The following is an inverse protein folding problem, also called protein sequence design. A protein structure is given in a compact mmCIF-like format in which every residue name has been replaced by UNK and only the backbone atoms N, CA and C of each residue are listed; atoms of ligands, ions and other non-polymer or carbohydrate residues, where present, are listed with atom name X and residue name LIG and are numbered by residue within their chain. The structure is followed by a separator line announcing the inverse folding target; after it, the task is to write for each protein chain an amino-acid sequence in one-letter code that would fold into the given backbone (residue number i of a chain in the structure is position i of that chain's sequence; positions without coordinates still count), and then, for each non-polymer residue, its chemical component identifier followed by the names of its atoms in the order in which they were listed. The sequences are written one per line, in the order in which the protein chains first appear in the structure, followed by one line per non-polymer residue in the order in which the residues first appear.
data_IF_248641840081
#
_entry.id   IF_248641840081
#
_cell.length_a   1.000
_cell.length_b   1.000
_cell.length_c   1.000
_cell.angle_alpha   90.00
_cell.angle_beta   90.00
_cell.angle_gamma   90.00
#
_symmetry.space_group_name_H-M   'P 1'
#
loop_
_entity.id
_entity.type
_entity.pdbx_description
1 polymer ?
#
# COMPACT_ATOMS: atom_id res chain seq x y z
N UNK A 1 -20.46 3.96 2.23
CA UNK A 1 -19.00 3.59 2.33
C UNK A 1 -19.80 2.88 3.34
N UNK A 2 -18.66 1.74 3.86
CA UNK A 2 -18.90 1.62 4.99
C UNK A 2 -16.96 1.43 5.68
N UNK A 3 -16.76 2.30 6.11
CA UNK A 3 -15.15 2.37 6.86
C UNK A 3 -15.26 1.20 7.97
N UNK A 4 -16.38 0.97 8.21
CA UNK A 4 -16.04 -0.14 9.23
C UNK A 4 -16.70 -1.59 8.34
N UNK A 5 -16.58 -2.80 8.06
CA UNK A 5 -17.34 -3.97 8.25
C UNK A 5 -18.31 -4.22 8.90
N UNK A 6 -17.43 -4.82 10.24
CA UNK A 6 -18.66 -5.39 11.57
C UNK A 6 -17.87 -4.94 12.78
N UNK A 7 -18.92 -4.73 13.44
CA UNK A 7 -18.22 -4.19 14.75
C UNK A 7 -18.77 -5.99 15.25
N UNK A 8 -17.67 -6.19 16.18
CA UNK A 8 -18.11 -7.82 17.06
C UNK A 8 -17.69 -7.14 18.24
N UNK A 9 -18.67 -7.46 19.32
CA UNK A 9 -18.69 -7.60 20.49
C UNK A 9 -17.93 -8.82 21.53
N UNK A 10 -16.66 -8.81 21.80
CA UNK A 10 -15.81 -9.41 22.34
C UNK A 10 -16.01 -9.65 23.99
N UNK A 11 -16.55 -10.98 25.01
CA UNK A 11 -16.46 -10.97 26.10
C UNK A 11 -15.74 -10.13 26.92
N UNK A 12 -14.35 -10.01 26.86
CA UNK A 12 -13.27 -9.58 27.49
C UNK A 12 -12.60 -8.31 26.77
N UNK A 13 -12.93 -7.85 26.08
CA UNK A 13 -12.40 -6.94 25.06
C UNK A 13 -13.50 -5.79 24.44
N UNK A 14 -14.71 -5.50 24.51
CA UNK A 14 -15.86 -4.62 24.17
C UNK A 14 -16.28 -4.94 23.09
N UNK A 15 -16.41 -3.68 22.40
CA UNK A 15 -17.00 -3.49 20.86
C UNK A 15 -15.66 -3.54 20.24
N UNK A 16 -14.90 -4.52 19.05
CA UNK A 16 -13.84 -4.35 18.27
C UNK A 16 -14.54 -4.70 17.10
N UNK A 17 -14.34 -3.04 16.56
CA UNK A 17 -14.56 -2.09 14.88
C UNK A 17 -13.07 -2.99 14.02
N UNK A 18 -13.93 -3.48 13.39
CA UNK A 18 -13.07 -4.66 11.99
C UNK A 18 -13.02 -3.19 10.93
N UNK A 19 -11.85 -2.54 10.63
CA UNK A 19 -11.73 -1.28 9.78
C UNK A 19 -11.65 -1.94 8.30
N UNK A 20 -12.70 -2.02 6.95
CA UNK A 20 -13.08 -2.39 5.87
C UNK A 20 -11.15 -2.43 5.41
N UNK A 21 -10.77 -1.43 5.01
CA UNK A 21 -9.32 -1.38 4.70
C UNK A 21 -8.81 -2.45 5.65
N UNK A 22 -7.99 -2.50 6.28
CA UNK A 22 -7.38 -3.67 7.03
C UNK A 22 -8.17 -5.14 6.68
N UNK A 23 -8.89 -5.33 7.00
CA UNK A 23 -10.12 -6.34 7.07
C UNK A 23 -9.65 -6.83 5.54
N UNK A 24 -10.17 -6.16 4.18
CA UNK A 24 -9.67 -6.60 3.28
C UNK A 24 -8.38 -6.57 2.82
N UNK A 25 -7.22 -6.02 3.06
CA UNK A 25 -5.72 -5.86 3.08
C UNK A 25 -5.35 -7.21 3.47
N UNK A 26 -6.04 -7.35 5.13
CA UNK A 26 -5.31 -9.19 5.40
C UNK A 26 -5.77 -10.07 4.44
N UNK A 27 -7.11 -10.04 3.85
CA UNK A 27 -7.80 -10.79 3.43
C UNK A 27 -7.19 -11.05 2.46
N UNK A 28 -6.85 -10.27 1.27
CA UNK A 28 -5.65 -10.03 0.76
C UNK A 28 -4.24 -10.82 0.40
N UNK A 29 -3.44 -10.55 1.55
CA UNK A 29 -2.13 -11.35 2.33
C UNK A 29 -2.99 -12.53 2.20
N UNK A 30 -3.75 -12.93 3.00
CA UNK A 30 -4.24 -14.42 3.06
C UNK A 30 -4.32 -15.26 1.75
N UNK A 31 -4.85 -14.85 0.93
CA UNK A 31 -5.14 -14.57 -0.39
C UNK A 31 -3.74 -15.16 -1.39
N UNK A 32 -2.98 -14.39 -1.37
CA UNK A 32 -1.26 -14.22 -2.08
C UNK A 32 -1.09 -15.50 -1.16
N UNK A 33 -1.07 -15.29 -0.38
CA UNK A 33 0.25 -16.26 0.38
C UNK A 33 -0.63 -17.76 0.39
N UNK A 34 -1.93 -18.08 -0.13
CA UNK A 34 -2.47 -19.37 0.07
C UNK A 34 -2.17 -19.96 -1.47
N UNK A 35 -1.85 -18.58 -2.49
CA UNK A 35 -1.08 -19.00 -4.10
C UNK A 35 -0.15 -19.52 -3.81
N UNK A 36 0.82 -18.48 -3.30
CA UNK A 36 2.38 -18.80 -3.51
C UNK A 36 2.55 -20.41 -2.41
N UNK A 37 1.74 -20.80 -1.53
CA UNK A 37 1.82 -21.85 -0.78
C UNK A 37 1.72 -23.40 -1.85
N UNK A 38 0.26 -22.95 -2.56
CA UNK A 38 -0.07 -24.12 -3.55
C UNK A 38 0.63 -24.36 -4.64
N UNK A 39 1.14 -23.39 -5.32
CA UNK A 39 2.24 -23.09 -6.05
C UNK A 39 3.31 -23.48 -5.80
N UNK A 40 3.71 -23.60 -4.72
CA UNK A 40 5.18 -23.94 -4.26
C UNK A 40 4.67 -25.64 -3.97
N UNK A 41 3.88 -26.23 -3.11
CA UNK A 41 3.43 -27.47 -3.26
C UNK A 41 3.50 -27.83 -4.86
N UNK A 42 3.09 -27.74 -5.81
CA UNK A 42 2.41 -27.69 -7.38
C UNK A 42 3.95 -27.91 -7.75
N UNK A 43 4.85 -27.36 -7.37
CA UNK A 43 5.97 -26.97 -8.23
C UNK A 43 7.27 -28.16 -7.31
N UNK A 44 6.57 -28.94 -6.34
CA UNK A 44 7.96 -29.33 -5.66
C UNK A 44 9.13 -28.57 -5.06
N UNK A 45 8.71 -27.27 -4.55
CA UNK A 45 9.34 -26.24 -3.81
C UNK A 45 9.07 -26.70 -2.03
N UNK A 46 10.17 -26.33 -1.37
CA UNK A 46 9.73 -26.42 0.16
C UNK A 46 8.30 -25.54 0.41
N UNK A 47 7.68 -25.79 0.98
CA UNK A 47 6.20 -25.10 0.91
C UNK A 47 6.58 -24.54 2.41
N UNK A 48 6.98 -24.86 3.38
CA UNK A 48 7.41 -24.13 4.61
C UNK A 48 8.50 -23.31 4.26
N UNK A 49 9.11 -22.88 3.78
CA UNK A 49 10.32 -21.88 3.37
C UNK A 49 9.83 -21.12 2.84
N UNK A 50 8.63 -21.28 2.06
CA UNK A 50 7.96 -19.97 1.23
C UNK A 50 6.48 -19.50 2.14
N UNK A 51 6.00 -20.25 3.16
CA UNK A 51 5.25 -20.05 3.93
C UNK A 51 5.87 -19.01 4.99
N UNK A 52 6.93 -19.21 5.51
CA UNK A 52 8.06 -18.32 6.28
C UNK A 52 8.27 -17.45 5.85
N UNK A 53 8.69 -17.46 4.29
CA UNK A 53 9.12 -16.34 3.51
C UNK A 53 7.93 -15.14 3.64
N UNK A 54 6.88 -15.67 3.29
CA UNK A 54 5.40 -14.79 3.40
C UNK A 54 5.34 -14.03 4.75
N UNK A 55 5.33 -15.30 5.80
CA UNK A 55 5.45 -14.33 7.26
C UNK A 55 6.44 -13.00 7.46
N UNK A 56 7.56 -13.80 7.37
CA UNK A 56 8.46 -12.81 7.73
C UNK A 56 8.52 -11.35 7.12
N UNK A 57 7.88 -11.37 5.15
CA UNK A 57 8.00 -10.49 4.77
C UNK A 57 7.14 -9.05 5.06
N UNK A 58 5.93 -10.05 5.63
CA UNK A 58 4.98 -8.57 6.67
C UNK A 58 5.83 -8.28 7.60
N UNK A 59 6.64 -8.80 8.55
CA UNK A 59 7.15 -8.37 9.89
C UNK A 59 8.51 -7.38 9.34
N UNK A 60 8.92 -7.90 8.41
CA UNK A 60 10.42 -6.69 7.45
C UNK A 60 9.65 -5.81 7.11
N UNK A 61 8.50 -5.94 6.67
CA UNK A 61 7.48 -5.30 5.83
C UNK A 61 7.02 -3.77 6.75
N UNK A 62 6.92 -4.05 7.79
CA UNK A 62 6.07 -3.02 8.75
C UNK A 62 7.04 -2.48 9.13
N UNK A 63 8.36 -2.94 9.57
CA UNK A 63 9.94 -2.36 9.99
C UNK A 63 9.78 -1.54 9.05
N UNK A 64 10.31 -1.93 7.99
CA UNK A 64 10.64 -1.04 7.15
C UNK A 64 10.38 0.36 6.21
N UNK A 65 8.39 0.08 6.27
CA UNK A 65 7.75 1.32 6.45
C UNK A 65 7.83 2.72 7.11
N UNK A 66 8.04 1.67 8.51
CA UNK A 66 8.33 2.21 9.74
C UNK A 66 9.59 2.87 9.76
N UNK A 67 10.52 2.41 9.53
CA UNK A 67 11.67 2.97 9.42
C UNK A 67 12.20 4.35 8.55
N UNK A 68 11.82 3.62 6.82
CA UNK A 68 11.60 5.01 6.25
C UNK A 68 10.73 6.20 6.71
N UNK A 69 9.24 6.36 6.97
CA UNK A 69 8.67 6.97 7.49
C UNK A 69 9.51 7.77 8.58
N UNK A 70 9.71 6.98 9.43
CA UNK A 70 11.33 8.13 10.20
C UNK A 70 12.14 8.77 10.02
N UNK A 71 12.80 8.13 8.93
CA UNK A 71 14.00 8.56 8.45
C UNK A 71 13.83 9.86 7.00
N UNK A 72 13.00 9.30 6.31
CA UNK A 72 13.28 9.57 4.68
C UNK A 72 11.79 10.98 4.96
N UNK A 73 10.92 10.81 5.66
CA UNK A 73 10.01 11.91 5.60
C UNK A 73 9.95 13.19 6.64
N UNK A 74 11.59 13.03 7.26
CA UNK A 74 11.81 13.71 7.96
C UNK A 74 11.14 13.92 9.39
N UNK A 75 10.21 12.98 9.71
CA UNK A 75 9.82 12.49 11.24
C UNK A 75 10.35 12.28 12.22
N UNK A 76 11.65 11.76 12.35
CA UNK A 76 12.35 11.51 13.26
C UNK A 76 12.69 12.64 14.45
N UNK A 77 12.58 13.81 13.96
CA UNK A 77 12.96 15.01 14.90
C UNK A 77 11.63 14.57 15.84
N UNK A 78 10.50 14.84 15.30
CA UNK A 78 9.44 14.76 15.71
C UNK A 78 8.67 13.96 16.90
N UNK A 79 9.28 12.55 16.70
CA UNK A 79 9.44 11.24 17.71
C UNK A 79 10.32 11.49 18.63
N UNK A 80 11.29 12.04 18.45
CA UNK A 80 12.50 12.51 19.90
C UNK A 80 11.99 13.76 20.20
N UNK A 81 11.32 14.61 20.06
CA UNK A 81 10.44 15.42 20.64
C UNK A 81 9.62 14.97 21.17
N UNK A 82 8.70 13.99 20.71
CA UNK A 82 7.43 13.26 21.68
C UNK A 82 8.26 13.06 22.75
N UNK A 83 9.39 12.55 22.93
CA UNK A 83 9.44 11.89 24.19
C UNK A 83 10.50 12.94 24.99
N UNK A 84 11.10 13.62 24.56
CA UNK A 84 11.87 15.06 25.21
C UNK A 84 11.20 16.06 25.71
N UNK A 85 10.86 16.89 24.49
CA UNK A 85 9.45 17.68 25.15
C UNK A 85 8.42 17.69 24.37
N UNK A 86 7.24 17.23 24.12
CA UNK A 86 6.33 17.11 23.57
C UNK A 86 5.93 18.75 22.18
N UNK A 87 6.38 19.91 23.24
CA UNK A 87 5.89 20.92 23.33
C UNK A 87 6.32 21.55 21.95
N UNK A 88 7.42 20.76 21.66
CA UNK A 88 8.86 21.43 20.00
C UNK A 88 7.81 20.58 18.97
N UNK A 89 6.86 19.68 18.88
CA UNK A 89 6.53 18.69 18.12
C UNK A 89 5.65 19.68 17.24
N UNK A 90 5.96 20.54 16.12
CA UNK A 90 4.76 20.59 15.24
C UNK A 90 3.59 20.38 15.09
N UNK A 91 2.76 21.08 15.87
CA UNK A 91 0.91 21.01 16.24
C UNK A 91 0.30 20.72 14.87
N UNK A 92 -0.06 19.39 14.90
CA UNK A 92 -0.11 19.08 12.90
C UNK A 92 -1.39 19.97 12.50
N UNK A 93 -2.25 20.60 12.82
CA UNK A 93 -2.80 21.65 12.72
C UNK A 93 -3.06 23.33 13.40
N UNK A 94 -2.43 24.12 12.59
CA UNK A 94 -2.29 25.43 12.61
C UNK A 94 -3.66 25.99 12.91
N UNK A 95 -5.01 24.88 12.86
CA UNK A 95 -5.86 25.95 13.24
C UNK A 95 -6.54 24.72 14.59
N UNK A 96 -6.03 24.81 15.59
CA UNK A 96 -5.85 24.28 17.18
C UNK A 96 -5.89 25.89 17.28
N UNK A 97 -7.04 25.90 17.76
CA UNK A 97 -7.62 27.55 18.60
C UNK A 97 -6.63 27.14 19.92
N UNK A 98 -6.24 28.88 19.92
CA UNK A 98 -5.80 29.16 21.58
C UNK A 98 -6.44 28.56 22.41
N UNK A 99 -5.50 27.21 23.47
CA UNK A 99 -5.78 26.86 24.56
C UNK A 99 -5.51 27.65 25.83
N UNK A 100 -6.80 28.01 26.99
CA UNK A 100 -6.15 27.90 28.25
C UNK A 100 -6.07 27.35 28.95
N UNK A 101 -6.63 26.00 28.79
CA UNK A 101 -7.28 24.36 29.49
C UNK A 101 -7.14 23.26 28.82
N UNK A 102 -6.55 22.02 29.25
CA UNK A 102 -6.60 20.94 28.31
C UNK A 102 -7.80 20.59 27.67
N UNK A 103 -9.03 20.93 28.17
CA UNK A 103 -9.86 20.72 27.81
C UNK A 103 -10.90 21.40 26.80
N UNK A 104 -9.99 21.98 26.08
CA UNK A 104 -10.06 23.30 25.00
C UNK A 104 -9.04 22.29 23.78
N UNK A 105 -8.35 21.40 24.28
CA UNK A 105 -7.15 20.52 23.10
C UNK A 105 -8.00 18.87 22.66
N UNK A 106 -8.89 18.70 21.35
CA UNK A 106 -8.79 17.26 21.67
C UNK A 106 -8.56 16.95 21.37
N UNK A 107 -8.90 15.11 21.48
CA UNK A 107 -8.12 14.13 21.34
C UNK A 107 -6.75 13.85 22.34
N UNK A 108 -6.69 13.93 23.07
CA UNK A 108 -6.21 13.74 24.71
C UNK A 108 -4.69 14.57 24.22
N UNK A 109 -4.71 15.82 23.53
CA UNK A 109 -3.32 16.91 23.87
C UNK A 109 -4.06 17.94 25.10
N UNK A 110 -2.76 18.12 25.40
CA UNK A 110 -2.69 18.89 26.76
C UNK A 110 -2.22 20.20 26.50
N UNK A 111 -2.78 21.79 27.02
CA UNK A 111 -2.27 23.30 26.71
C UNK A 111 -0.88 23.20 27.44
N UNK A 112 -0.51 23.82 26.89
CA UNK A 112 0.45 24.76 27.09
C UNK A 112 0.02 26.52 27.35
N UNK A 113 -0.45 26.13 28.62
CA UNK A 113 -1.17 27.93 29.07
C UNK A 113 0.04 29.02 28.77
N UNK A 114 1.18 28.76 28.59
CA UNK A 114 2.26 29.68 28.64
C UNK A 114 2.14 30.20 26.89
N UNK A 115 2.24 29.31 26.26
CA UNK A 115 2.04 29.53 24.47
C UNK A 115 0.89 30.00 23.80
N UNK A 116 -0.28 29.18 24.68
CA UNK A 116 -1.76 29.13 23.87
C UNK A 116 -1.86 28.06 23.12
N UNK A 117 -0.99 26.94 22.88
CA UNK A 117 -0.91 26.17 22.08
C UNK A 117 -1.31 24.43 22.40
N UNK A 118 -1.80 23.57 21.88
CA UNK A 118 -2.06 22.08 22.45
C UNK A 118 -0.78 21.58 21.59
N UNK A 119 -0.33 20.34 22.95
CA UNK A 119 0.85 19.24 22.25
C UNK A 119 0.24 17.99 22.59
N UNK A 120 0.39 17.51 21.98
CA UNK A 120 0.47 15.61 22.28
C UNK A 120 1.12 15.27 23.48
N UNK A 121 0.61 14.41 24.38
CA UNK A 121 0.80 13.75 25.51
C UNK A 121 2.73 13.44 24.90
N UNK A 122 3.20 13.37 26.25
CA UNK A 122 4.80 12.54 26.76
C UNK A 122 4.45 11.12 26.26
N UNK A 123 5.75 10.61 25.07
CA UNK A 123 5.23 9.28 24.11
C UNK A 123 6.46 8.80 23.89
N UNK A 124 7.35 8.02 24.43
CA UNK A 124 8.44 7.77 24.03
C UNK A 124 8.52 6.49 22.86
N UNK A 125 7.46 5.68 23.32
CA UNK A 125 7.16 4.62 22.32
C UNK A 125 6.27 4.76 21.12
N UNK A 126 5.84 6.09 20.91
CA UNK A 126 5.22 6.85 19.56
C UNK A 126 5.58 6.22 18.24
N UNK A 127 7.13 6.21 18.43
CA UNK A 127 7.70 5.49 17.24
C UNK A 127 7.72 3.96 16.80
N UNK A 128 7.12 3.41 17.82
CA UNK A 128 6.77 1.77 17.53
C UNK A 128 4.93 1.48 17.62
N UNK A 129 4.62 2.67 17.70
CA UNK A 129 2.98 2.55 17.31
C UNK A 129 2.79 2.10 16.08
N UNK A 130 2.58 1.40 15.25
CA UNK A 130 2.45 1.07 13.88
C UNK A 130 0.96 1.20 13.37
N UNK A 131 0.10 1.01 14.91
CA UNK A 131 -1.31 1.30 14.10
C UNK A 131 -1.75 2.32 14.47
N UNK A 132 -0.96 3.74 15.01
CA UNK A 132 -1.42 4.82 14.43
C UNK A 132 -1.15 5.90 13.25
N UNK A 133 -0.87 5.02 11.96
CA UNK A 133 -0.16 5.10 10.61
C UNK A 133 0.96 5.48 10.59
N UNK A 134 1.49 6.22 9.97
CA UNK A 134 3.15 6.66 9.71
C UNK A 134 3.75 5.23 8.74
N UNK A 135 3.34 5.04 7.81
CA UNK A 135 3.57 3.84 7.22
C UNK A 135 3.95 4.33 5.82
N UNK A 136 5.16 4.21 5.48
CA UNK A 136 6.17 4.31 4.26
C UNK A 136 6.65 3.30 3.24
N UNK A 137 5.08 3.37 1.99
CA UNK A 137 5.48 1.93 1.22
C UNK A 137 6.40 1.40 1.04
N UNK A 138 7.10 2.67 0.59
CA UNK A 138 8.85 2.07 -0.50
C UNK A 138 9.35 1.77 0.43
N UNK A 139 9.19 1.71 2.05
CA UNK A 139 10.00 1.25 3.02
C UNK A 139 9.64 -0.27 2.98
N UNK A 140 8.47 -0.69 3.10
CA UNK A 140 7.64 -1.67 2.94
C UNK A 140 8.28 -2.37 1.99
N UNK A 141 8.23 -2.27 0.61
CA UNK A 141 8.04 -3.07 0.03
C UNK A 141 9.98 -3.32 -0.13
N UNK A 142 11.13 -2.03 -0.08
CA UNK A 142 12.66 -2.20 -0.16
C UNK A 142 12.99 -3.50 1.00
N UNK A 143 12.39 -3.49 1.89
CA UNK A 143 13.05 -4.50 3.39
C UNK A 143 12.57 -5.53 3.11
N UNK A 144 10.88 -6.20 2.45
CA UNK A 144 10.25 -6.93 2.60
C UNK A 144 10.85 -7.82 1.24
N UNK A 145 11.66 -6.90 0.54
CA UNK A 145 12.44 -7.71 -0.84
C UNK A 145 13.46 -8.22 -0.40
N UNK A 146 14.29 -7.52 -0.06
CA UNK A 146 15.38 -7.67 0.32
C UNK A 146 15.29 -9.00 1.60
N UNK A 147 14.73 -8.92 2.79
CA UNK A 147 14.63 -10.14 3.53
C UNK A 147 14.34 -11.35 2.54
N UNK A 148 13.43 -11.46 1.47
CA UNK A 148 13.06 -12.51 0.85
C UNK A 148 13.90 -13.14 -0.10
N UNK A 149 14.55 -11.78 -0.80
CA UNK A 149 15.90 -12.33 -1.55
C UNK A 149 17.02 -13.14 -0.83
N UNK A 150 17.32 -12.59 0.53
CA UNK A 150 18.22 -13.14 1.82
C UNK A 150 18.04 -14.61 2.00
N UNK A 151 16.10 -14.54 2.35
CA UNK A 151 16.14 -15.85 3.25
C UNK A 151 16.03 -16.84 1.88
N UNK A 152 15.82 -16.53 0.71
CA UNK A 152 15.52 -17.46 0.04
C UNK A 152 16.70 -18.12 -0.66
N UNK A 153 17.81 -17.17 -1.07
CA UNK A 153 19.21 -17.83 -1.14
C UNK A 153 19.98 -18.41 -0.05
N UNK A 154 19.67 -18.04 1.17
CA UNK A 154 20.37 -18.76 2.21
C UNK A 154 19.29 -20.76 2.20
N UNK A 155 17.80 -20.30 1.84
CA UNK A 155 17.44 -21.55 1.59
C UNK A 155 17.79 -22.35 0.20
N UNK A 156 18.57 -21.97 -0.71
CA UNK A 156 19.33 -22.20 -1.87
C UNK A 156 17.94 -22.21 -3.38
N UNK A 157 16.80 -21.58 -2.49
CA UNK A 157 15.58 -21.56 -3.59
C UNK A 157 15.54 -20.08 -4.59
N UNK A 158 15.63 -20.48 -5.75
CA UNK A 158 15.61 -19.50 -7.15
C UNK A 158 14.66 -18.04 -6.28
N UNK A 159 14.86 -16.96 -6.63
CA UNK A 159 14.24 -15.72 -5.96
C UNK A 159 13.53 -15.57 -7.47
N UNK A 160 13.69 -15.72 -8.56
CA UNK A 160 12.75 -15.34 -9.39
C UNK A 160 11.79 -16.45 -9.86
N UNK A 161 12.26 -17.94 -9.39
CA UNK A 161 10.79 -18.74 -9.47
C UNK A 161 9.57 -18.04 -8.34
N UNK A 162 10.28 -18.38 -7.21
CA UNK A 162 9.64 -17.69 -6.05
C UNK A 162 8.90 -16.77 -6.69
N UNK A 163 9.18 -15.56 -6.89
CA UNK A 163 8.78 -14.65 -7.05
C UNK A 163 7.44 -14.15 -8.29
N UNK A 164 7.69 -15.40 -9.65
CA UNK A 164 6.77 -16.07 -10.47
C UNK A 164 5.54 -16.22 -9.65
N UNK A 165 5.69 -16.80 -8.80
CA UNK A 165 4.37 -17.43 -7.85
C UNK A 165 3.61 -16.27 -7.35
N UNK A 166 4.74 -15.09 -6.80
CA UNK A 166 4.46 -14.05 -5.83
C UNK A 166 3.59 -12.87 -6.76
N UNK A 167 3.92 -12.63 -8.13
CA UNK A 167 3.70 -12.29 -8.69
C UNK A 167 1.70 -12.20 -8.97
N UNK A 168 0.98 -13.05 -9.31
CA UNK A 168 -0.41 -12.85 -9.65
C UNK A 168 -0.51 -12.77 -7.64
N UNK A 169 0.17 -13.27 -7.04
CA UNK A 169 -0.35 -13.51 -5.53
C UNK A 169 -0.65 -11.64 -5.41
N UNK A 170 0.51 -10.85 -5.60
CA UNK A 170 0.46 -9.42 -5.10
C UNK A 170 0.06 -8.87 -5.96
N UNK A 171 -0.46 -9.48 -7.27
CA UNK A 171 -1.43 -8.51 -8.23
C UNK A 171 -3.14 -8.95 -7.95
N UNK A 172 -3.14 -9.88 -7.49
CA UNK A 172 -4.69 -10.04 -6.51
C UNK A 172 -4.82 -9.32 -5.19
N UNK A 173 -3.74 -9.67 -4.52
CA UNK A 173 -3.50 -8.63 -3.39
C UNK A 173 -4.26 -7.46 -3.05
N UNK A 174 -3.88 -6.36 -4.47
CA UNK A 174 -4.04 -5.43 -5.16
C UNK A 174 -5.63 -5.03 -5.29
N UNK A 175 -6.38 -6.04 -5.99
CA UNK A 175 -7.42 -6.05 -5.82
C UNK A 175 -8.52 -5.56 -4.31
N UNK A 176 -7.90 -6.40 -3.65
CA UNK A 176 -8.33 -6.19 -2.07
C UNK A 176 -8.49 -5.05 -1.60
N UNK A 177 -6.92 -4.85 -1.84
CA UNK A 177 -6.27 -3.60 -1.17
C UNK A 177 -7.23 -2.34 -1.79
N UNK A 178 -7.46 -2.34 -2.81
CA UNK A 178 -7.93 -0.72 -3.82
C UNK A 178 -9.50 -0.86 -3.49
N UNK A 179 -10.16 -2.44 -3.22
CA UNK A 179 -11.45 -2.22 -2.66
C UNK A 179 -11.72 -1.46 -1.06
N UNK A 180 -10.46 -1.87 -0.55
CA UNK A 180 -10.46 -1.07 1.06
C UNK A 180 -10.25 0.13 0.51
N UNK A 181 -9.48 0.19 -0.18
CA UNK A 181 -9.42 2.09 -0.50
C UNK A 181 -11.17 2.72 -0.77
N UNK A 182 -11.57 2.03 -1.26
CA UNK A 182 -13.30 2.66 -1.84
C UNK A 182 -13.80 2.44 -0.61
N UNK A 183 -14.13 1.81 0.21
CA UNK A 183 -14.96 1.73 1.04
C UNK A 183 -14.44 2.65 2.36
N UNK A 184 -13.29 2.84 2.62
CA UNK A 184 -12.66 3.92 3.47
C UNK A 184 -13.06 5.40 2.62
N UNK A 185 -13.24 5.46 1.24
CA UNK A 185 -12.94 6.59 0.56
C UNK A 185 -11.90 7.45 0.30
N UNK A 186 -10.86 7.08 0.63
CA UNK A 186 -9.38 7.48 -0.15
C UNK A 186 -9.50 7.22 -1.57
N UNK A 187 -7.88 8.36 -1.91
CA UNK A 187 -7.61 7.30 -3.46
C UNK A 187 -8.30 8.16 -4.73
N UNK A 188 -9.57 8.69 -4.64
CA UNK A 188 -10.51 9.04 -5.33
C UNK A 188 -9.85 9.74 -6.84
N UNK A 189 -10.52 9.83 -7.89
CA UNK A 189 -10.12 10.47 -8.59
C UNK A 189 -10.71 12.12 -8.90
N UNK A 190 -10.65 12.44 -10.26
CA UNK A 190 -10.88 14.23 -10.65
C UNK A 190 -12.72 13.76 -10.02
N UNK A 191 -12.97 14.99 -10.28
CA UNK A 191 -14.40 15.35 -10.43
C UNK A 191 -15.11 14.76 -11.84
N UNK A 192 -16.41 14.16 -11.92
CA UNK A 192 -16.55 13.91 -13.07
C UNK A 192 -18.77 13.82 -12.93
N UNK A 193 -18.59 13.89 -14.44
CA UNK A 193 -20.26 14.16 -14.74
C UNK A 193 -20.77 12.52 -15.36
N UNK A 194 -19.76 11.94 -15.70
CA UNK A 194 -20.15 11.02 -16.15
C UNK A 194 -20.66 9.87 -15.15
N UNK A 195 -21.42 9.04 -16.32
CA UNK A 195 -22.15 7.75 -15.39
C UNK A 195 -21.57 6.98 -14.29
N UNK A 196 -20.87 6.97 -14.83
CA UNK A 196 -19.54 6.17 -13.38
C UNK A 196 -19.37 6.79 -12.14
N UNK A 197 -19.44 8.29 -12.15
CA UNK A 197 -19.44 8.97 -11.10
C UNK A 197 -19.72 8.51 -9.51
N UNK A 198 -18.98 8.56 -8.53
CA UNK A 198 -19.31 8.17 -7.27
C UNK A 198 -19.66 9.66 -6.21
N UNK A 199 -20.07 9.73 -5.07
CA UNK A 199 -20.54 10.76 -4.55
C UNK A 199 -19.85 10.35 -3.20
N UNK A 200 -19.04 10.88 -2.52
CA UNK A 200 -18.16 10.00 -1.28
C UNK A 200 -19.30 10.80 -0.17
N UNK A 201 -19.32 10.02 0.87
CA UNK A 201 -20.02 11.17 2.16
C UNK A 201 -19.33 12.26 2.73
N UNK A 202 -20.01 13.01 2.97
CA UNK A 202 -20.39 14.22 3.44
C UNK A 202 -18.73 13.61 5.00
N UNK A 203 -17.93 14.48 5.38
CA UNK A 203 -16.90 14.60 6.04
C UNK A 203 -15.41 12.95 5.66
N UNK A 204 -16.00 12.69 4.61
CA UNK A 204 -15.15 12.31 3.91
C UNK A 204 -13.93 13.10 3.25
N UNK A 205 -12.66 12.16 2.72
CA UNK A 205 -11.70 13.20 2.23
C UNK A 205 -11.79 13.56 1.17
N UNK A 206 -12.87 12.62 -0.16
CA UNK A 206 -12.70 14.00 -1.12
C UNK A 206 -13.95 14.76 -0.79
N UNK A 207 -14.50 15.09 -0.08
CA UNK A 207 -15.82 15.93 0.20
C UNK A 207 -14.79 17.16 1.18
N UNK A 208 -13.98 16.93 2.07
CA UNK A 208 -13.09 17.75 2.41
C UNK A 208 -12.43 18.39 1.74
N UNK A 209 -11.29 17.70 0.43
CA UNK A 209 -10.69 18.23 -0.42
C UNK A 209 -11.57 19.32 -1.41
N UNK A 210 -12.62 18.79 -1.85
CA UNK A 210 -13.23 19.89 -2.37
C UNK A 210 -14.04 21.08 -1.45
N UNK A 211 -14.12 20.76 -0.44
CA UNK A 211 -14.19 21.94 0.28
C UNK A 211 -12.95 22.80 0.84
N UNK A 212 -12.24 22.18 0.91
CA UNK A 212 -10.58 23.07 0.89
C UNK A 212 -10.69 23.71 -0.46
N UNK A 213 -10.83 23.56 -1.68
CA UNK A 213 -10.54 23.84 -2.95
C UNK A 213 -11.42 24.60 -3.38
N UNK A 214 -12.30 24.87 -2.53
CA UNK A 214 -13.78 25.99 -2.19
C UNK A 214 -14.92 25.66 -3.63
N UNK A 215 -14.61 24.16 -4.02
CA UNK A 215 -15.25 23.71 -5.61
C UNK A 215 -17.02 23.63 -4.52
N UNK A 216 -16.80 23.28 -3.22
CA UNK A 216 -19.01 23.06 -2.42
C UNK A 216 -18.78 23.71 -1.03
N UNK A 217 -19.99 23.94 -0.47
CA UNK A 217 -20.09 24.49 0.67
C UNK A 217 -20.34 23.64 1.68
N UNK A 218 -19.85 24.14 3.02
CA UNK A 218 -20.05 22.92 4.07
C UNK A 218 -21.28 22.42 4.31
N UNK A 219 -22.54 23.02 3.29
CA UNK A 219 -23.35 22.69 3.36
C UNK A 219 -24.28 21.30 2.44
N UNK A 220 -23.30 21.43 1.36
CA UNK A 220 -23.05 20.85 0.19
C UNK A 220 -22.70 19.46 0.40
N UNK A 221 -23.55 18.41 -0.58
CA UNK A 221 -23.18 17.04 -0.71
C UNK A 221 -21.49 17.58 -1.99
N UNK A 222 -20.58 16.01 -1.59
CA UNK A 222 -19.30 15.99 -2.13
C UNK A 222 -20.00 15.98 -3.85
N UNK A 223 -19.47 16.98 -4.66
CA UNK A 223 -18.85 15.99 -6.52
C UNK A 223 -19.15 14.54 -6.79
N UNK A 224 -19.59 14.56 -7.98
CA UNK A 224 -19.42 13.12 -8.28
C UNK A 224 -17.68 12.79 -8.62
N UNK A 225 -16.86 11.67 -8.31
CA UNK A 225 -16.03 11.99 -8.46
C UNK A 225 -15.59 10.19 -9.39
N UNK A 226 -14.13 10.80 -10.24
CA UNK A 226 -14.12 9.51 -10.95
C UNK A 226 -13.60 8.11 -9.74
N UNK A 227 -14.41 7.06 -9.65
CA UNK A 227 -13.73 5.86 -8.96
C UNK A 227 -12.46 4.96 -8.94
N UNK A 228 -11.78 5.78 -8.81
CA UNK A 228 -9.93 5.40 -9.65
C UNK A 228 -9.30 4.00 -8.36
N UNK A 229 -9.75 3.59 -7.66
CA UNK A 229 -9.65 2.76 -6.68
C UNK A 229 -10.43 1.70 -7.19
N UNK A 230 -11.59 1.33 -7.98
CA UNK A 230 -12.62 0.45 -9.01
C UNK A 230 -11.40 0.15 -9.52
N UNK A 231 -11.35 1.36 -10.86
CA UNK A 231 -10.67 1.15 -11.83
C UNK A 231 -9.19 0.44 -11.74
N UNK A 232 -8.31 1.00 -10.46
CA UNK A 232 -7.23 -0.24 -10.50
C UNK A 232 -7.48 -1.52 -9.92
N UNK A 233 -8.47 -1.67 -8.87
CA UNK A 233 -8.75 -2.97 -8.44
C UNK A 233 -9.52 -4.16 -9.82
N UNK A 234 -9.85 -3.46 -10.73
CA UNK A 234 -10.61 -4.26 -12.22
C UNK A 234 -9.12 -4.35 -12.85
N UNK A 235 -8.48 -3.86 -13.38
CA UNK A 235 -6.77 -3.72 -13.82
C UNK A 235 -5.94 -4.86 -13.23
N UNK A 236 -5.96 -4.55 -11.84
CA UNK A 236 -5.35 -5.30 -10.94
C UNK A 236 -5.89 -7.11 -11.98
N UNK A 237 -7.29 -6.75 -11.45
CA UNK A 237 -7.71 -8.33 -11.72
C UNK A 237 -7.22 -8.59 -13.17
N UNK A 238 -7.86 -8.00 -13.93
CA UNK A 238 -7.16 -8.59 -15.25
C UNK A 238 -5.68 -8.90 -15.51
N UNK A 239 -4.62 -8.26 -15.07
CA UNK A 239 -3.51 -8.41 -14.78
C UNK A 239 -3.13 -9.55 -14.50
N UNK A 240 -4.21 -10.12 -13.07
CA UNK A 240 -3.88 -11.50 -12.28
C UNK A 240 -4.65 -12.52 -13.26
N UNK A 241 -5.38 -12.31 -14.12
CA UNK A 241 -6.28 -12.61 -15.35
C UNK A 241 -5.14 -13.10 -16.53
N UNK A 242 -4.42 -12.44 -16.79
CA UNK A 242 -3.31 -12.56 -17.85
C UNK A 242 -2.45 -13.58 -17.81
N UNK A 243 -1.46 -12.80 -16.45
CA UNK A 243 -0.22 -13.35 -15.96
C UNK A 243 -1.09 -14.91 -15.86
N UNK A 244 -2.11 -15.00 -15.00
CA UNK A 244 -2.67 -16.77 -14.67
C UNK A 244 -2.44 -17.82 -15.79
N UNK A 245 -3.88 -17.11 -16.53
CA UNK A 245 -4.44 -17.79 -17.91
C UNK A 245 -3.69 -17.47 -19.13
N UNK A 246 -2.99 -17.18 -19.13
CA UNK A 246 -2.43 -16.33 -20.84
C UNK A 246 -0.46 -16.58 -20.46
N UNK A 247 -0.25 -15.94 -19.61
CA UNK A 247 1.52 -15.79 -19.37
C UNK A 247 2.01 -17.16 -18.80
N UNK A 248 1.66 -17.43 -17.63
CA UNK A 248 1.93 -18.62 -16.72
C UNK A 248 2.42 -20.26 -17.58
N UNK A 249 1.12 -20.72 -18.41
CA UNK A 249 1.17 -22.06 -19.68
C UNK A 249 2.13 -22.07 -20.67
N UNK A 250 2.64 -19.90 -20.94
CA UNK A 250 3.49 -19.50 -22.10
C UNK A 250 5.20 -19.53 -21.44
N UNK A 251 5.35 -19.39 -20.23
CA UNK A 251 6.74 -19.27 -19.46
C UNK A 251 7.64 -19.96 -20.44
N UNK A 252 9.11 -19.75 -20.43
CA UNK A 252 9.90 -20.25 -20.44
C UNK A 252 11.07 -20.20 -19.61
N UNK A 253 11.13 -19.25 -18.71
CA UNK A 253 11.93 -19.21 -17.31
C UNK A 253 11.74 -18.77 -16.61
N UNK A 254 12.30 -18.81 -15.36
CA UNK A 254 11.98 -18.31 -14.11
C UNK A 254 12.07 -16.80 -13.62
N UNK A 255 11.30 -16.26 -13.67
CA UNK A 255 10.88 -14.32 -13.94
C UNK A 255 10.29 -13.67 -14.83
N UNK A 256 9.79 -14.83 -15.91
CA UNK A 256 9.06 -13.79 -16.84
C UNK A 256 7.27 -13.16 -15.93
N UNK A 257 6.68 -14.10 -15.23
CA UNK A 257 5.92 -13.91 -14.78
C UNK A 257 5.94 -12.50 -13.99
N UNK A 258 7.01 -12.28 -13.15
CA UNK A 258 7.17 -10.85 -12.19
C UNK A 258 7.64 -10.31 -13.53
N UNK A 259 8.51 -10.30 -14.27
CA UNK A 259 8.32 -9.15 -15.54
C UNK A 259 7.15 -8.76 -16.21
N UNK A 260 6.30 -9.54 -16.68
CA UNK A 260 5.02 -9.83 -17.03
C UNK A 260 4.00 -8.62 -16.03
N UNK A 261 4.37 -9.27 -14.83
CA UNK A 261 3.82 -8.17 -13.36
C UNK A 261 4.02 -6.57 -13.82
N UNK A 262 5.47 -6.45 -13.86
CA UNK A 262 5.85 -5.33 -13.84
C UNK A 262 5.17 -4.75 -15.06
N UNK A 263 5.41 -4.79 -16.06
CA UNK A 263 4.92 -4.59 -17.46
C UNK A 263 3.50 -4.43 -17.45
N UNK A 264 2.61 -5.37 -17.06
CA UNK A 264 1.33 -4.64 -17.25
C UNK A 264 0.55 -3.72 -16.11
N UNK A 265 1.24 -4.28 -15.14
CA UNK A 265 1.04 -2.96 -13.82
C UNK A 265 1.22 -1.70 -14.01
N UNK A 266 2.52 -1.80 -14.56
CA UNK A 266 3.13 -0.38 -14.96
C UNK A 266 2.42 0.46 -16.03
N UNK A 267 1.51 -0.30 -16.69
CA UNK A 267 0.88 0.29 -18.08
C UNK A 267 -0.52 0.68 -17.49
N UNK A 268 -0.80 -0.16 -16.64
CA UNK A 268 -2.43 -0.13 -15.94
C UNK A 268 -2.42 0.98 -15.02
N UNK A 269 -1.33 1.15 -14.46
CA UNK A 269 -0.85 2.51 -13.82
C UNK A 269 -0.95 3.64 -14.34
N UNK A 270 -0.16 3.70 -15.17
CA UNK A 270 -0.02 4.88 -16.05
C UNK A 270 -1.29 5.38 -16.55
N UNK A 271 -2.11 4.22 -16.61
CA UNK A 271 -3.47 4.38 -17.75
C UNK A 271 -4.33 5.51 -15.84
N UNK A 272 -4.65 4.77 -15.00
CA UNK A 272 -5.89 4.89 -14.20
C UNK A 272 -5.00 6.52 -13.44
N UNK A 273 -3.83 6.50 -13.53
CA UNK A 273 -3.35 8.54 -13.24
C UNK A 273 -4.13 9.10 -13.89
N UNK A 274 -4.35 9.01 -14.99
CA UNK A 274 -4.83 9.79 -15.46
C UNK A 274 -6.22 10.64 -15.14
N UNK A 275 -7.12 9.86 -14.49
CA UNK A 275 -8.36 9.55 -13.70
C UNK A 275 -7.93 10.58 -12.51
N UNK A 276 -7.08 10.35 -11.68
CA UNK A 276 -6.71 10.84 -10.38
C UNK A 276 -6.59 12.14 -10.10
N UNK A 277 -6.62 12.34 -8.62
CA UNK A 277 -6.71 14.02 -8.34
C UNK A 277 -6.44 14.10 -6.92
N UNK A 278 -5.21 13.32 -6.59
CA UNK A 278 -5.01 13.20 -5.42
C UNK A 278 -3.18 13.68 -5.28
N UNK A 279 -3.19 14.52 -5.03
CA UNK A 279 -1.78 15.20 -4.56
C UNK A 279 -0.66 14.76 -4.19
N UNK A 280 0.38 14.16 -4.94
CA UNK A 280 1.34 12.92 -4.99
C UNK A 280 2.59 13.24 -5.03
N UNK A 281 2.34 14.61 -5.39
CA UNK A 281 3.61 15.15 -5.92
C UNK A 281 3.87 14.91 -7.57
N UNK A 282 4.20 15.93 -8.12
CA UNK A 282 4.31 16.64 -9.47
C UNK A 282 5.48 17.28 -10.39
N UNK A 283 5.94 16.21 -11.28
CA UNK A 283 7.23 17.08 -11.58
C UNK A 283 7.18 17.52 -13.09
N UNK A 284 7.84 18.29 -12.96
CA UNK A 284 8.14 19.05 -14.42
C UNK A 284 7.00 20.02 -14.97
N UNK A 285 6.74 21.15 -13.56
CA UNK A 285 5.84 21.55 -13.67
C UNK A 285 4.10 21.40 -13.61
N UNK A 286 3.81 20.05 -13.51
CA UNK A 286 2.57 19.14 -13.10
C UNK A 286 2.46 18.61 -14.33
N UNK A 287 3.47 18.28 -14.86
CA UNK A 287 3.00 17.33 -16.20
C UNK A 287 3.66 15.59 -16.20
N UNK A 288 4.44 15.06 -15.26
CA UNK A 288 4.25 14.12 -14.71
C UNK A 288 4.47 13.89 -13.23
N UNK A 289 3.19 12.84 -12.83
CA UNK A 289 2.98 12.66 -11.62
C UNK A 289 4.25 10.94 -11.06
N UNK A 290 4.12 11.58 -9.62
CA UNK A 290 5.31 10.90 -8.91
C UNK A 290 4.62 8.93 -9.39
N UNK A 291 3.32 8.87 -9.95
CA UNK A 291 3.25 7.35 -10.22
C UNK A 291 3.45 6.89 -11.49
N UNK A 292 3.51 8.10 -12.28
CA UNK A 292 4.23 8.09 -13.87
C UNK A 292 5.50 7.61 -13.89
N UNK A 293 6.02 8.57 -13.08
CA UNK A 293 8.00 8.47 -13.32
C UNK A 293 8.13 7.09 -12.87
N UNK A 294 7.92 6.64 -11.56
CA UNK A 294 7.85 4.82 -11.26
C UNK A 294 7.17 4.04 -12.33
N UNK A 295 6.46 4.10 -12.92
CA UNK A 295 5.99 3.41 -13.68
C UNK A 295 6.96 3.42 -14.85
N UNK A 296 7.60 4.14 -15.53
CA UNK A 296 8.50 4.14 -16.45
C UNK A 296 9.65 3.16 -16.36
N UNK A 297 10.14 2.94 -15.52
CA UNK A 297 11.27 2.27 -15.03
C UNK A 297 11.13 0.47 -14.16
N UNK A 298 9.46 0.69 -14.14
CA UNK A 298 8.52 -0.67 -14.01
C UNK A 298 8.69 -1.11 -15.54
N UNK A 299 7.93 -0.32 -16.29
CA UNK A 299 7.86 -1.05 -17.43
C UNK A 299 9.65 -1.30 -18.53
N UNK A 300 10.16 -0.59 -18.37
CA UNK A 300 11.45 -0.72 -18.86
C UNK A 300 12.27 -1.83 -18.32
N UNK A 301 12.26 -2.32 -16.67
CA UNK A 301 13.21 -3.06 -16.00
C UNK A 301 12.39 -4.55 -16.59
N UNK A 302 10.78 -4.35 -16.78
CA UNK A 302 9.86 -5.74 -16.82
C UNK A 302 10.53 -6.19 -18.42
N UNK A 303 10.81 -5.56 -19.15
CA UNK A 303 11.04 -5.43 -20.67
C UNK A 303 12.37 -5.68 -20.97
N UNK A 304 13.59 -4.98 -20.30
CA UNK A 304 14.89 -5.58 -19.87
C UNK A 304 15.21 -7.25 -19.54
N UNK A 305 14.24 -7.45 -18.22
CA UNK A 305 14.69 -8.78 -17.84
C UNK A 305 14.10 -9.95 -18.50
N UNK A 306 12.62 -9.55 -19.34
CA UNK A 306 11.98 -10.88 -20.60
C UNK A 306 13.33 -10.94 -21.37
N UNK A 307 13.78 -9.75 -22.13
CA UNK A 307 14.99 -9.99 -22.88
C UNK A 307 15.97 -10.47 -22.32
N UNK A 308 16.44 -10.24 -20.94
CA UNK A 308 18.19 -11.06 -20.73
C UNK A 308 17.40 -12.49 -20.45
N UNK A 309 16.61 -12.77 -19.70
CA UNK A 309 15.36 -13.98 -19.39
C UNK A 309 15.92 -15.35 -20.38
N UNK A 310 15.24 -14.38 -21.35
CA UNK A 310 15.46 -14.77 -22.66
C UNK A 310 16.19 -15.50 -23.59
N UNK A 311 17.50 -14.63 -23.52
CA UNK A 311 18.74 -15.27 -23.77
C UNK A 311 19.84 -16.03 -23.31
N UNK A 312 19.19 -16.39 -21.98
CA UNK A 312 20.06 -16.99 -20.89
C UNK A 312 19.59 -17.91 -20.75
N UNK A 313 17.84 -18.48 -21.56
CA UNK A 313 17.05 -19.38 -21.32
C UNK A 313 17.42 -20.61 -22.78
N UNK A 314 18.41 -20.15 -23.28
CA UNK A 314 19.11 -21.49 -24.37
C UNK A 314 19.63 -22.52 -24.13
N UNK A 315 19.87 -22.33 -22.55
CA UNK A 315 20.89 -23.65 -22.18
C UNK A 315 19.53 -24.63 -21.36
N UNK A 316 19.04 -25.69 -22.29
CA UNK A 316 17.92 -26.71 -21.46
C UNK A 316 18.61 -26.58 -19.78
N UNK A 317 17.50 -26.07 -18.76
CA UNK A 317 17.57 -26.46 -17.38
C UNK A 317 17.87 -28.22 -17.42
N UNK A 318 19.37 -29.07 -16.74
CA UNK A 318 18.83 -29.85 -16.43
C UNK A 318 17.44 -30.73 -15.72
N UNK A 319 16.90 -31.56 -16.42
CA UNK A 319 15.46 -31.99 -16.00
C UNK A 319 16.25 -32.84 -14.37
N UNK A 320 15.87 -32.39 -13.05
CA UNK A 320 15.86 -32.98 -12.05
C UNK A 320 14.99 -34.06 -12.22
N UNK A 321 15.56 -35.46 -12.85
CA UNK A 321 15.00 -36.79 -12.87
C UNK A 321 16.31 -37.84 -13.32
N UNK A 322 16.67 -37.91 -11.95
CA UNK A 322 17.01 -39.87 -11.12
C UNK A 322 17.73 -39.39 -9.24
N UNK A 323 17.06 -39.47 -8.51
CA UNK A 323 17.06 -40.41 -7.93
C UNK A 323 16.12 -40.38 -6.88
#
# INVERSE_FOLDING_TARGET
MKPILFAITLPLLGEVELPAYFTLLTLGFALAMLITVREAKRTGLDHEVILDTNLWMVVWGIIGARALHLVADGHLQDYVNLCLDPKLVKAIDAKVQSCTTDAQCGYDYLCDAARHVCHPPRDCFAALEVWRGGLAYYGGFLFATAFAIWYLRRHRLSFFRVADFAAYGISLGLVFGRLGCFLNGCCYGKVTRSAVGVVFPRGGDAWRAQLEAGRIHLADAALPVHPTQLYESVACLVVTAILYFVWRPRKRADGEILAGLLILYGVARVIVEVFRDDERGVFFGGLISTSQLISVPLIGGGLYLIRRLRRRGGDPHPTANSR
#
